data_IF_522942496296
#
_entry.id   IF_522942496296
#
_cell.length_a   1.000
_cell.length_b   1.000
_cell.length_c   1.000
_cell.angle_alpha   90.00
_cell.angle_beta   90.00
_cell.angle_gamma   90.00
#
_symmetry.space_group_name_H-M   'P 1'
#
loop_
_entity.id
_entity.type
_entity.pdbx_description
1 polymer ?
#
# COMPACT_ATOMS: atom_id res chain seq x y z
N UNK A 1 -29.57 4.27 8.45
CA UNK A 1 -27.93 4.24 7.53
C UNK A 1 -27.33 3.31 8.04
N UNK A 2 -26.56 3.79 9.35
CA UNK A 2 -25.59 3.09 9.40
C UNK A 2 -25.62 1.51 9.41
N UNK A 3 -26.55 0.81 10.18
CA UNK A 3 -27.37 -0.47 10.10
C UNK A 3 -27.04 -0.96 8.53
N UNK A 4 -27.35 -0.54 7.67
CA UNK A 4 -27.10 -1.21 6.37
C UNK A 4 -25.56 -1.22 5.91
N UNK A 5 -25.00 0.08 6.30
CA UNK A 5 -23.75 -0.13 6.30
C UNK A 5 -22.85 -1.39 6.53
N UNK A 6 -23.34 -1.22 8.03
CA UNK A 6 -22.80 -2.21 8.93
C UNK A 6 -23.12 -3.87 8.04
N UNK A 7 -24.64 -4.07 7.90
CA UNK A 7 -24.51 -5.44 7.52
C UNK A 7 -23.85 -5.33 5.90
N UNK A 8 -23.73 -4.51 5.29
CA UNK A 8 -23.01 -4.69 4.24
C UNK A 8 -21.33 -4.97 4.49
N UNK A 9 -20.82 -4.10 5.57
CA UNK A 9 -19.41 -4.84 6.16
C UNK A 9 -19.26 -6.00 6.61
N UNK A 10 -20.03 -6.31 6.79
CA UNK A 10 -20.06 -8.00 7.44
C UNK A 10 -20.29 -8.61 6.10
N UNK A 11 -21.00 -8.22 5.71
CA UNK A 11 -21.41 -8.89 3.91
C UNK A 11 -19.84 -9.42 3.27
N UNK A 12 -19.37 -8.32 3.07
CA UNK A 12 -17.59 -7.91 2.46
C UNK A 12 -16.76 -8.79 3.60
N UNK A 13 -16.88 -8.93 4.74
CA UNK A 13 -16.02 -9.47 5.41
C UNK A 13 -15.96 -11.48 4.96
N UNK A 14 -17.37 -11.54 4.93
CA UNK A 14 -17.44 -13.52 4.61
C UNK A 14 -17.00 -13.75 3.11
N UNK A 15 -16.93 -12.74 2.19
CA UNK A 15 -16.22 -12.87 0.72
C UNK A 15 -14.58 -13.07 1.65
N UNK A 16 -14.37 -14.08 0.77
CA UNK A 16 -12.55 -14.58 0.55
C UNK A 16 -11.88 -13.41 -0.70
N UNK A 17 -10.69 -12.93 0.37
CA UNK A 17 -9.63 -11.91 -0.51
C UNK A 17 -9.48 -12.76 -2.46
N UNK A 18 -8.59 -13.74 -2.23
CA UNK A 18 -8.85 -14.60 -3.33
C UNK A 18 -9.70 -13.97 -4.84
N UNK A 19 -10.60 -14.59 -4.46
CA UNK A 19 -12.18 -14.24 -5.05
C UNK A 19 -12.45 -12.83 -5.52
N UNK A 20 -11.94 -11.94 -4.36
CA UNK A 20 -12.14 -10.49 -5.25
C UNK A 20 -10.97 -10.77 -5.73
N UNK A 21 -9.84 -10.74 -5.61
CA UNK A 21 -8.97 -10.40 -6.48
C UNK A 21 -8.57 -10.62 -7.59
N UNK A 22 -9.65 -12.01 -8.32
CA UNK A 22 -9.52 -12.66 -9.37
C UNK A 22 -10.91 -11.34 -10.45
N UNK A 23 -11.88 -10.43 -9.74
CA UNK A 23 -12.55 -9.60 -10.16
C UNK A 23 -11.66 -8.12 -10.40
N UNK A 24 -10.78 -8.00 -9.53
CA UNK A 24 -9.96 -7.02 -9.48
C UNK A 24 -10.22 -6.68 -11.08
N UNK A 25 -8.91 -7.00 -11.98
CA UNK A 25 -8.81 -6.25 -13.05
C UNK A 25 -10.02 -6.28 -14.01
N UNK A 26 -11.27 -6.46 -13.75
CA UNK A 26 -12.55 -6.47 -14.85
C UNK A 26 -12.58 -5.10 -14.59
N UNK A 27 -13.06 -5.18 -13.16
CA UNK A 27 -13.43 -3.55 -12.16
C UNK A 27 -12.58 -2.40 -12.26
N UNK A 28 -11.01 -2.74 -12.21
CA UNK A 28 -10.04 -1.35 -12.86
C UNK A 28 -10.26 -1.28 -13.81
N UNK A 29 -10.73 -2.37 -15.28
CA UNK A 29 -11.01 -1.53 -16.73
C UNK A 29 -12.10 -0.95 -16.71
N UNK A 30 -13.58 -0.98 -16.29
CA UNK A 30 -14.61 -0.66 -16.26
C UNK A 30 -14.69 1.03 -15.78
N UNK A 31 -13.75 0.72 -14.27
CA UNK A 31 -13.56 2.15 -14.18
C UNK A 31 -13.46 2.99 -14.59
N UNK A 32 -11.78 2.60 -15.13
CA UNK A 32 -10.74 3.32 -16.16
C UNK A 32 -11.23 4.53 -17.15
N UNK A 33 -12.68 3.93 -17.47
CA UNK A 33 -13.27 4.41 -18.68
C UNK A 33 -14.83 5.01 -17.88
N UNK A 34 -15.01 6.47 -17.88
CA UNK A 34 -15.96 7.17 -17.79
C UNK A 34 -16.98 7.08 -18.27
N UNK A 35 -18.03 6.51 -18.21
CA UNK A 35 -19.60 6.90 -18.96
C UNK A 35 -20.58 7.35 -17.67
N UNK A 36 -21.32 8.03 -17.92
CA UNK A 36 -22.15 8.68 -17.54
C UNK A 36 -23.82 7.68 -17.49
N UNK A 37 -23.20 6.28 -16.82
CA UNK A 37 -24.13 5.49 -17.19
C UNK A 37 -24.83 4.50 -15.49
N UNK A 38 -25.58 4.50 -15.37
CA UNK A 38 -25.62 3.56 -13.87
C UNK A 38 -24.83 2.19 -13.47
N UNK A 39 -24.59 1.70 -14.64
CA UNK A 39 -23.72 0.32 -15.10
C UNK A 39 -22.35 0.82 -14.31
N UNK A 40 -21.80 2.16 -14.93
CA UNK A 40 -20.36 2.64 -14.56
C UNK A 40 -20.21 2.52 -13.11
N UNK A 41 -21.42 3.45 -12.44
CA UNK A 41 -21.30 3.70 -11.28
C UNK A 41 -21.54 2.59 -10.90
N UNK A 42 -22.13 1.88 -10.87
CA UNK A 42 -22.76 0.30 -9.87
C UNK A 42 -20.74 -0.24 -10.32
N UNK A 43 -20.38 -0.38 -11.10
CA UNK A 43 -18.54 -0.85 -11.34
C UNK A 43 -17.84 -0.40 -10.70
N UNK A 44 -17.82 0.74 -10.49
CA UNK A 44 -16.70 1.89 -9.55
C UNK A 44 -17.10 1.22 -8.10
N UNK A 45 -18.65 1.50 -7.51
CA UNK A 45 -18.81 0.99 -6.54
C UNK A 45 -18.16 -0.09 -5.83
N UNK A 46 -18.46 -1.49 -7.17
CA UNK A 46 -17.39 -2.65 -6.77
C UNK A 46 -16.31 -2.62 -6.81
N UNK A 47 -15.59 -2.10 -7.50
CA UNK A 47 -13.84 -1.57 -7.56
C UNK A 47 -13.99 -1.12 -5.88
N UNK A 48 -14.47 -0.02 -5.68
CA UNK A 48 -13.94 0.44 -4.65
C UNK A 48 -13.92 -0.81 -3.02
N UNK A 49 -15.45 -1.29 -2.91
CA UNK A 49 -15.59 -2.80 -2.21
C UNK A 49 -14.35 -3.58 -2.50
N UNK A 50 -13.73 -3.75 -3.33
CA UNK A 50 -12.94 -4.63 -3.44
C UNK A 50 -11.54 -4.26 -2.67
N UNK A 51 -11.61 -2.87 -2.91
CA UNK A 51 -10.32 -1.96 -2.22
C UNK A 51 -10.25 -1.51 -0.78
N UNK A 52 -11.29 -1.83 -0.59
CA UNK A 52 -11.28 -1.90 1.03
C UNK A 52 -11.41 -2.88 1.72
N UNK A 53 -11.92 -4.21 1.31
CA UNK A 53 -11.36 -5.33 1.71
C UNK A 53 -9.75 -5.05 1.68
N UNK A 54 -9.22 -5.35 0.61
CA UNK A 54 -7.78 -5.45 0.80
C UNK A 54 -7.39 -4.33 1.27
N UNK A 55 -7.59 -3.49 1.51
CA UNK A 55 -7.17 -2.26 2.70
C UNK A 55 -6.93 -2.78 3.93
N UNK A 56 -8.31 -3.42 4.19
CA UNK A 56 -8.54 -3.57 5.95
C UNK A 56 -7.61 -5.03 5.89
N UNK A 57 -7.46 -5.88 5.29
CA UNK A 57 -6.30 -6.76 4.86
C UNK A 57 -4.90 -6.79 5.65
N UNK A 58 -4.51 -5.56 4.88
CA UNK A 58 -3.13 -4.82 4.66
C UNK A 58 -2.93 -4.02 6.22
N UNK A 59 -4.55 -3.29 6.76
CA UNK A 59 -4.01 -2.79 8.01
C UNK A 59 -3.91 -3.63 9.29
N UNK A 60 -4.74 -5.11 8.65
CA UNK A 60 -4.49 -6.23 10.03
C UNK A 60 -3.15 -6.69 10.17
N UNK A 61 -2.73 -7.13 8.72
CA UNK A 61 -1.46 -7.54 8.93
C UNK A 61 -0.25 -6.69 9.50
N UNK A 62 -0.53 -5.41 9.02
CA UNK A 62 0.26 -4.15 9.77
C UNK A 62 0.35 -4.31 11.17
N UNK A 63 -0.60 -3.95 11.88
CA UNK A 63 -0.69 -4.26 13.05
C UNK A 63 -0.46 -5.28 13.81
N UNK A 64 -0.72 -6.38 13.07
CA UNK A 64 -0.44 -7.49 13.36
C UNK A 64 1.18 -7.81 13.38
N UNK A 65 1.85 -7.60 12.24
CA UNK A 65 3.32 -7.42 12.16
C UNK A 65 4.14 -6.69 13.25
N UNK A 66 3.22 -5.48 14.18
CA UNK A 66 3.75 -4.43 14.68
C UNK A 66 3.84 -5.08 16.02
N UNK A 67 2.63 -6.00 16.63
CA UNK A 67 2.20 -6.51 18.07
C UNK A 67 3.18 -7.84 17.96
N UNK A 68 3.60 -8.49 17.20
CA UNK A 68 4.76 -9.32 16.70
C UNK A 68 6.29 -9.09 17.11
N UNK A 69 6.41 -7.76 16.32
CA UNK A 69 7.55 -7.48 16.49
C UNK A 69 7.67 -6.82 17.89
N UNK A 70 7.07 -6.24 18.73
CA UNK A 70 7.07 -5.64 19.93
C UNK A 70 7.31 -6.86 21.10
N UNK A 71 6.78 -8.22 20.80
CA UNK A 71 6.81 -9.31 21.46
C UNK A 71 8.27 -10.11 21.41
N UNK A 72 8.77 -9.97 20.14
CA UNK A 72 10.47 -10.58 19.80
C UNK A 72 11.30 -9.54 19.06
N UNK A 73 11.80 -9.55 19.84
CA UNK A 73 13.00 -9.01 19.93
C UNK A 73 13.86 -9.49 18.00
N UNK A 74 13.84 -9.37 16.88
CA UNK A 74 14.35 -9.14 15.59
C UNK A 74 13.53 -8.84 14.82
N UNK A 75 14.47 -7.53 13.83
CA UNK A 75 14.40 -6.62 13.09
C UNK A 75 14.43 -6.97 11.77
N UNK A 76 13.07 -7.51 11.18
CA UNK A 76 13.33 -7.84 9.72
C UNK A 76 12.42 -6.84 9.13
N UNK A 77 12.66 -6.38 8.04
CA UNK A 77 11.98 -4.78 7.55
C UNK A 77 10.79 -5.25 7.03
N UNK A 78 9.67 -4.60 7.10
CA UNK A 78 8.26 -4.51 7.08
C UNK A 78 8.51 -5.00 5.21
N UNK A 79 7.56 -5.54 4.76
CA UNK A 79 6.59 -5.33 3.00
C UNK A 79 5.95 -3.84 3.48
N UNK A 80 6.97 -2.88 2.99
CA UNK A 80 6.77 -1.86 2.53
C UNK A 80 5.53 -1.22 1.62
N UNK A 81 4.50 -1.81 1.99
CA UNK A 81 3.30 -2.28 0.97
C UNK A 81 2.06 -1.50 1.54
N UNK A 82 1.84 -0.63 2.76
CA UNK A 82 1.00 0.52 3.21
C UNK A 82 0.15 1.06 1.72
N UNK A 83 -0.64 1.22 1.30
CA UNK A 83 -1.09 2.23 0.03
C UNK A 83 -0.46 3.59 0.46
N UNK A 84 0.03 4.81 0.21
CA UNK A 84 -0.07 6.03 0.43
C UNK A 84 -1.12 6.53 0.73
N UNK A 85 -2.05 6.43 0.78
CA UNK A 85 -3.30 7.20 1.33
C UNK A 85 -2.99 6.63 3.11
N UNK A 86 -2.60 5.92 3.58
CA UNK A 86 -2.21 5.14 4.86
C UNK A 86 -0.63 5.19 5.40
N UNK A 87 -0.02 6.36 4.82
CA UNK A 87 1.46 6.66 5.11
C UNK A 87 0.73 7.71 6.14
N UNK A 88 0.48 7.35 7.08
CA UNK A 88 0.31 8.39 8.81
C UNK A 88 1.21 8.51 8.50
N UNK A 89 1.77 10.08 8.66
CA UNK A 89 3.17 10.56 9.22
C UNK A 89 3.26 10.34 10.50
N UNK A 90 4.60 9.53 10.87
CA UNK A 90 4.43 9.78 12.66
C UNK A 90 4.65 10.84 13.23
N UNK A 91 4.93 11.79 12.64
CA UNK A 91 5.50 13.52 12.85
C UNK A 91 3.68 14.30 13.51
N UNK A 92 2.67 13.52 13.24
CA UNK A 92 0.68 13.97 13.98
C UNK A 92 0.91 13.58 14.77
N UNK A 93 1.57 12.74 15.54
CA UNK A 93 1.10 12.98 17.03
C UNK A 93 1.80 13.68 17.87
N UNK A 94 2.84 14.41 17.49
CA UNK A 94 2.99 15.67 18.24
C UNK A 94 3.19 16.85 17.53
N UNK A 95 2.08 17.50 18.33
CA UNK A 95 2.02 19.25 17.99
C UNK A 95 1.46 19.85 19.51
N UNK A 96 2.03 20.13 20.43
CA UNK A 96 3.07 21.07 20.41
C UNK A 96 3.43 21.87 21.52
N UNK A 97 4.23 23.05 21.86
CA UNK A 97 4.87 23.79 21.24
C UNK A 97 6.27 24.27 21.99
N UNK A 98 7.03 24.95 20.78
CA UNK A 98 7.98 26.23 20.65
C UNK A 98 9.50 25.06 20.83
N UNK A 99 10.16 25.82 19.49
CA UNK A 99 11.18 27.22 19.51
C UNK A 99 11.86 26.39 18.11
N UNK A 100 11.89 27.75 17.07
CA UNK A 100 13.11 28.13 16.02
C UNK A 100 14.42 27.15 15.28
N UNK A 101 13.52 27.33 14.15
CA UNK A 101 14.83 27.27 13.07
C UNK A 101 15.83 26.40 12.57
N UNK A 102 16.37 25.92 11.11
CA UNK A 102 15.74 26.27 9.51
C UNK A 102 15.78 24.99 9.31
N UNK A 103 15.86 24.95 7.46
CA UNK A 103 15.90 23.67 7.12
C UNK A 103 16.54 22.89 6.19
N UNK A 104 16.61 21.57 7.06
CA UNK A 104 17.90 20.54 6.24
C UNK A 104 16.98 19.91 5.10
N UNK A 105 17.35 20.17 4.00
CA UNK A 105 17.50 19.51 2.91
C UNK A 105 18.22 18.03 3.16
N UNK A 106 17.37 17.01 2.19
CA UNK A 106 17.74 15.86 2.64
C UNK A 106 18.84 15.27 1.33
N UNK A 107 20.45 15.16 1.88
CA UNK A 107 20.94 14.76 1.13
C UNK A 107 21.33 13.06 0.90
N UNK A 108 21.38 12.61 -0.26
CA UNK A 108 21.57 10.99 -0.09
C UNK A 108 22.11 11.09 -1.64
N UNK A 109 23.56 10.80 -1.25
CA UNK A 109 24.32 10.38 -2.20
C UNK A 109 23.60 9.31 -3.06
N UNK A 110 23.90 9.71 -4.59
CA UNK A 110 23.22 8.61 -5.10
C UNK A 110 24.62 7.53 -5.97
N UNK A 111 24.96 6.55 -4.72
CA UNK A 111 26.16 5.36 -4.87
C UNK A 111 25.71 5.07 -6.46
N UNK A 112 26.71 5.73 -7.77
CA UNK A 112 26.55 4.99 -8.83
C UNK A 112 27.80 3.57 -8.77
N UNK A 113 27.37 2.42 -9.22
CA UNK A 113 28.08 1.66 -9.10
C UNK A 113 28.45 1.38 -10.78
N UNK A 114 29.74 1.98 -10.83
CA UNK A 114 30.97 1.52 -12.28
C UNK A 114 30.91 0.05 -12.76
N UNK A 115 30.16 -0.27 -14.09
CA UNK A 115 30.37 -1.61 -14.64
C UNK A 115 31.50 -1.20 -15.36
N UNK A 116 32.39 -2.53 -14.99
CA UNK A 116 33.75 -2.43 -16.17
C UNK A 116 33.44 -3.37 -16.97
N UNK A 117 33.74 -4.09 -18.00
CA UNK A 117 33.42 -4.97 -19.02
C UNK A 117 34.59 -6.25 -18.56
N UNK A 118 34.38 -7.70 -18.50
CA UNK A 118 35.76 -8.44 -17.85
C UNK A 118 36.50 -8.15 -19.40
N UNK A 119 37.60 -8.66 -19.17
CA UNK A 119 38.76 -8.50 -19.89
C UNK A 119 38.89 -9.53 -20.52
N UNK A 120 39.42 -8.87 -22.46
CA UNK A 120 38.88 -9.89 -23.08
C UNK A 120 40.31 -10.80 -23.05
N UNK A 121 40.43 -12.20 -22.64
CA UNK A 121 41.42 -13.36 -22.75
C UNK A 121 41.22 -13.42 -23.94
N UNK A 122 42.28 -12.86 -24.98
CA UNK A 122 42.92 -13.12 -26.04
C UNK A 122 43.84 -13.85 -25.57
N UNK A 123 43.61 -15.67 -25.96
CA UNK A 123 44.74 -16.38 -26.41
C UNK A 123 45.48 -15.80 -27.39
N UNK A 124 46.71 -16.25 -27.32
CA UNK A 124 48.06 -15.88 -28.44
C UNK A 124 49.63 -16.38 -28.41
N UNK A 125 49.68 -17.47 -27.78
CA UNK A 125 50.56 -18.07 -28.93
C UNK A 125 51.42 -19.61 -28.58
#
# INVERSE_FOLDING_TARGET
MEKLLARLARQLDAIDEPSLNALWGKYAALSSRFEPTQRWEEAVLIFALIEAKRMKNQLFNYYWAQQVRAEGEKKQPAPDKLPPIFKMDPAARQSQPASSAPPATPKRPCRVLSFAPPAREENGD
#
